data_IF_125002133482
#
_entry.id   IF_125002133482
#
_cell.length_a   1.000
_cell.length_b   1.000
_cell.length_c   1.000
_cell.angle_alpha   90.00
_cell.angle_beta   90.00
_cell.angle_gamma   90.00
#
_symmetry.space_group_name_H-M   'P 1'
#
loop_
_entity.id
_entity.type
_entity.pdbx_description
1 polymer ?
#
# COMPACT_ATOMS: atom_id res chain seq x y z
N UNK A 1 -2.44 -1.30 -7.21
CA UNK A 1 -4.02 -0.76 -7.85
C UNK A 1 -5.14 -1.92 -6.91
N UNK A 2 -5.91 -2.26 -7.43
CA UNK A 2 -6.77 -3.22 -6.84
C UNK A 2 -6.55 -3.82 -5.84
N UNK A 3 -5.36 -4.35 -5.32
CA UNK A 3 -5.46 -4.88 -4.15
C UNK A 3 -4.51 -4.38 -3.30
N UNK A 4 -4.34 -2.49 -3.45
CA UNK A 4 -4.49 -1.89 -2.49
C UNK A 4 -5.41 -0.92 -2.07
N UNK A 5 -6.68 -0.84 -2.93
CA UNK A 5 -8.16 -0.59 -3.06
C UNK A 5 -8.57 -1.66 -1.65
N UNK A 6 -8.91 -2.76 -2.02
CA UNK A 6 -9.44 -3.69 -1.36
C UNK A 6 -8.83 -3.90 0.31
N UNK A 7 -7.52 -3.40 0.14
CA UNK A 7 -6.51 -3.56 1.66
C UNK A 7 -7.16 -2.19 2.29
N UNK A 8 -7.52 -1.49 1.90
CA UNK A 8 -8.01 -0.50 2.56
C UNK A 8 -9.72 -0.26 2.74
N UNK A 9 -10.72 -1.21 1.78
CA UNK A 9 -11.60 -1.48 2.18
C UNK A 9 -11.76 -2.48 3.81
N UNK A 10 -11.19 -3.58 3.58
CA UNK A 10 -10.63 -3.75 4.79
C UNK A 10 -10.30 -3.28 5.80
N UNK A 11 -9.73 -2.32 5.39
CA UNK A 11 -9.34 -1.12 6.54
C UNK A 11 -10.43 -0.46 7.83
N UNK A 12 -11.13 0.29 6.47
CA UNK A 12 -12.42 0.52 6.56
C UNK A 12 -13.33 -0.05 7.47
N UNK A 13 -13.62 -1.44 7.09
CA UNK A 13 -14.18 -2.04 7.72
C UNK A 13 -13.98 -2.50 9.15
N UNK A 14 -13.04 -2.44 9.30
CA UNK A 14 -12.22 -2.86 10.72
C UNK A 14 -11.73 -4.33 10.75
N UNK A 15 -11.45 -4.85 9.33
CA UNK A 15 -10.70 -5.78 9.52
C UNK A 15 -9.38 -6.05 9.12
N UNK A 16 -8.31 -4.65 9.14
CA UNK A 16 -7.39 -4.84 8.98
C UNK A 16 -6.74 -3.35 10.06
N UNK A 17 -5.92 -2.88 10.98
CA UNK A 17 -4.69 -2.23 11.47
C UNK A 17 -4.49 -1.16 10.68
N UNK A 18 -3.44 -2.29 9.62
CA UNK A 18 -2.67 -1.39 8.96
C UNK A 18 -2.14 -1.92 7.27
N UNK A 19 -1.89 -1.10 6.88
CA UNK A 19 -1.39 -1.42 5.38
C UNK A 19 -0.30 -1.31 4.85
N UNK A 20 0.87 -2.43 4.96
CA UNK A 20 2.08 -1.92 4.77
C UNK A 20 2.41 -2.45 2.80
N UNK A 21 2.92 -1.29 2.18
CA UNK A 21 3.02 -1.56 0.87
C UNK A 21 4.15 -1.74 1.18
N UNK A 22 4.39 -2.94 0.28
CA UNK A 22 6.03 -4.14 -0.19
C UNK A 22 6.16 -3.77 -1.76
N UNK A 23 7.26 -3.80 -2.15
CA UNK A 23 7.66 -4.00 -3.74
C UNK A 23 9.17 -4.79 -3.64
N UNK A 24 9.47 -5.31 -4.29
CA UNK A 24 10.67 -5.60 -4.65
C UNK A 24 11.65 -5.59 -5.69
N UNK A 25 12.62 -4.73 -5.93
CA UNK A 25 12.82 -4.52 -7.01
C UNK A 25 13.99 -3.47 -6.79
N UNK A 26 14.59 -2.69 -7.86
CA UNK A 26 15.09 -1.70 -8.16
C UNK A 26 14.83 -0.29 -7.85
N UNK A 27 15.27 0.43 -7.32
CA UNK A 27 15.16 1.84 -6.27
C UNK A 27 14.07 2.56 -7.10
N UNK A 28 14.23 2.30 -8.79
CA UNK A 28 12.60 2.74 -9.57
C UNK A 28 11.01 2.15 -8.77
N UNK A 29 11.19 1.56 -8.36
CA UNK A 29 9.79 0.82 -7.56
C UNK A 29 9.53 1.30 -6.57
N UNK A 30 10.47 2.45 -6.05
CA UNK A 30 9.95 3.86 -5.10
C UNK A 30 8.74 4.29 -5.84
N UNK A 31 8.77 4.67 -6.75
CA UNK A 31 7.31 5.45 -7.51
C UNK A 31 6.19 4.99 -7.20
N UNK A 32 6.24 3.61 -7.38
CA UNK A 32 4.87 2.68 -7.39
C UNK A 32 4.73 2.43 -5.94
N UNK A 33 5.41 2.67 -4.72
CA UNK A 33 5.01 2.59 -3.39
C UNK A 33 4.93 4.11 -3.41
N UNK A 34 5.06 4.91 -3.76
CA UNK A 34 4.37 6.15 -3.28
C UNK A 34 3.49 6.74 -3.76
N UNK A 35 2.88 5.48 -4.99
CA UNK A 35 1.37 6.07 -5.54
C UNK A 35 0.59 5.19 -4.50
N UNK A 36 1.24 3.84 -3.61
CA UNK A 36 0.29 2.92 -2.70
C UNK A 36 0.26 3.85 -1.59
N UNK A 37 1.15 4.50 -1.01
CA UNK A 37 1.18 5.52 0.25
C UNK A 37 -0.11 6.38 -0.33
N UNK A 38 0.33 7.21 -1.62
CA UNK A 38 -0.91 8.11 -2.04
C UNK A 38 -2.60 7.67 -2.01
N UNK A 39 -2.53 6.33 -2.19
CA UNK A 39 -3.85 5.72 -2.45
C UNK A 39 -4.44 5.18 -1.15
N UNK A 40 -3.79 5.28 0.33
CA UNK A 40 -4.05 5.32 1.53
C UNK A 40 -3.17 4.08 2.53
N UNK A 41 -1.92 3.80 1.69
CA UNK A 41 -1.35 3.12 2.74
C UNK A 41 -0.89 3.57 3.68
N UNK A 42 -0.31 2.90 4.82
CA UNK A 42 0.21 3.81 5.84
C UNK A 42 1.64 3.67 5.98
N UNK A 43 2.26 3.03 5.63
CA UNK A 43 4.03 2.76 5.29
C UNK A 43 4.32 1.80 4.14
N UNK A 44 5.57 2.28 3.12
CA UNK A 44 5.91 1.16 2.24
C UNK A 44 8.21 0.95 2.90
N UNK A 45 7.78 -0.79 1.90
CA UNK A 45 9.22 -1.22 2.32
C UNK A 45 9.26 -1.26 0.75
N UNK A 46 10.62 -1.25 0.26
CA UNK A 46 11.24 -1.30 -0.67
C UNK A 46 12.21 -2.41 -0.30
#
# INVERSE_FOLDING_TARGET
EIAVEEAIRLKEAGNADEIIAVSVGVEKAQETLRTALAMGADRAIL
#
